data_IF_124912484160
#
_entry.id   IF_124912484160
#
_cell.length_a   1.000
_cell.length_b   1.000
_cell.length_c   1.000
_cell.angle_alpha   90.00
_cell.angle_beta   90.00
_cell.angle_gamma   90.00
#
_symmetry.space_group_name_H-M   'P 1'
#
loop_
_entity.id
_entity.type
_entity.pdbx_description
1 polymer ?
#
# COMPACT_ATOMS: atom_id res chain seq x y z
N UNK A 1 1.02 -23.26 -22.21
CA UNK A 1 0.56 -21.99 -22.42
C UNK A 1 0.15 -21.06 -20.91
N UNK A 2 1.31 -20.32 -20.74
CA UNK A 2 1.00 -19.66 -19.26
C UNK A 2 -0.81 -19.28 -19.65
N UNK A 3 -1.15 -19.06 -18.34
CA UNK A 3 -3.08 -18.98 -18.41
C UNK A 3 -2.58 -17.29 -17.97
N UNK A 4 -3.83 -17.01 -19.05
CA UNK A 4 -3.72 -15.14 -19.10
C UNK A 4 -3.68 -14.22 -17.68
N UNK A 5 -3.92 -14.83 -17.06
CA UNK A 5 -3.94 -13.77 -15.62
C UNK A 5 -2.66 -13.82 -15.19
N UNK A 6 -1.63 -14.66 -15.79
CA UNK A 6 0.07 -14.17 -15.17
C UNK A 6 0.66 -13.02 -16.49
N UNK A 7 0.22 -12.96 -17.39
CA UNK A 7 0.04 -11.57 -18.68
C UNK A 7 -0.54 -10.65 -18.51
N UNK A 8 -1.97 -11.03 -17.24
CA UNK A 8 -2.42 -9.49 -16.89
C UNK A 8 -1.90 -9.13 -15.97
N UNK A 9 -1.32 -7.60 -16.26
CA UNK A 9 -0.74 -6.90 -15.29
C UNK A 9 -1.35 -7.08 -13.66
N UNK A 10 -0.94 -6.30 -13.07
CA UNK A 10 -1.66 -6.06 -11.77
C UNK A 10 -1.43 -4.66 -10.72
N UNK A 11 -2.66 -5.09 -9.78
CA UNK A 11 -2.35 -3.45 -8.98
C UNK A 11 -1.59 -3.36 -8.03
N UNK A 12 -1.29 -2.44 -7.13
CA UNK A 12 -0.22 -2.07 -5.98
C UNK A 12 -1.20 -1.15 -4.86
N UNK A 13 -1.83 -2.02 -4.47
CA UNK A 13 -2.46 -0.64 -3.07
C UNK A 13 -1.28 -0.55 -2.29
N UNK A 14 -1.26 0.31 -1.39
CA UNK A 14 -0.43 1.23 -0.29
C UNK A 14 -1.31 1.42 1.03
N UNK A 15 -1.11 0.33 1.70
CA UNK A 15 -2.28 0.81 2.70
C UNK A 15 -1.24 2.07 4.14
N UNK A 16 -2.02 3.35 3.92
CA UNK A 16 -1.61 4.19 4.80
C UNK A 16 -2.61 4.26 6.21
N UNK A 17 -2.10 3.76 7.09
CA UNK A 17 -3.00 3.44 8.64
C UNK A 17 -3.26 4.57 9.51
N UNK A 18 -3.06 6.09 8.98
CA UNK A 18 -3.06 7.19 9.88
C UNK A 18 -4.08 8.24 9.71
N UNK A 19 -4.88 8.53 10.09
CA UNK A 19 -6.33 9.89 10.43
C UNK A 19 -5.62 11.07 11.14
N UNK A 20 -6.12 12.61 11.17
CA UNK A 20 -5.89 13.20 11.71
C UNK A 20 -6.57 13.07 13.33
N UNK A 21 -8.57 12.35 12.60
CA UNK A 21 -9.34 11.80 13.59
C UNK A 21 -9.92 10.68 13.08
N UNK A 22 -10.84 9.85 14.22
CA UNK A 22 -11.42 8.84 13.68
C UNK A 22 -12.93 9.61 13.99
N UNK A 23 -13.36 9.22 12.16
CA UNK A 23 -15.50 9.01 12.00
C UNK A 23 -15.90 7.99 13.18
N UNK A 24 -16.90 8.64 13.73
CA UNK A 24 -17.80 7.34 14.41
C UNK A 24 -18.21 6.20 14.17
N UNK A 25 -18.44 6.34 12.66
CA UNK A 25 -18.23 5.38 11.97
C UNK A 25 -17.31 4.45 11.15
N UNK A 26 -16.04 4.86 11.16
CA UNK A 26 -14.82 4.05 11.06
C UNK A 26 -14.22 3.22 10.79
N UNK A 27 -14.62 2.36 10.34
CA UNK A 27 -14.34 0.69 10.66
C UNK A 27 -13.11 0.24 9.63
N UNK A 28 -12.32 1.30 9.10
CA UNK A 28 -11.08 0.95 8.22
C UNK A 28 -10.28 0.75 9.19
N UNK A 29 -9.11 -0.11 9.09
CA UNK A 29 -8.01 0.00 9.94
C UNK A 29 -7.10 0.90 9.83
N UNK A 30 -7.09 1.73 10.88
CA UNK A 30 -6.70 3.42 10.66
C UNK A 30 -6.81 3.72 12.09
N UNK A 31 -5.51 4.54 12.09
CA UNK A 31 -5.10 4.71 13.49
C UNK A 31 -5.40 7.12 13.90
N UNK A 32 -5.74 7.56 14.98
CA UNK A 32 -5.66 8.68 15.25
C UNK A 32 -4.07 8.83 15.86
N UNK A 33 -3.11 9.80 14.73
CA UNK A 33 -1.72 9.79 15.37
C UNK A 33 -1.30 11.52 15.48
N UNK A 34 -1.09 12.18 16.20
CA UNK A 34 -0.70 13.19 16.01
C UNK A 34 0.32 13.80 15.36
N UNK A 35 1.83 12.68 15.65
CA UNK A 35 2.97 12.79 15.44
C UNK A 35 3.27 11.37 14.37
N UNK A 36 3.34 11.90 13.57
CA UNK A 36 4.24 10.30 12.60
C UNK A 36 5.61 10.72 12.12
N UNK A 37 6.48 9.87 12.62
CA UNK A 37 7.89 9.63 11.91
C UNK A 37 7.67 9.45 10.26
N UNK A 38 6.96 9.97 9.51
CA UNK A 38 7.26 9.91 8.00
C UNK A 38 8.63 9.19 7.54
N UNK A 39 9.18 9.60 7.49
CA UNK A 39 10.91 9.03 7.26
C UNK A 39 10.65 7.62 7.37
N UNK A 40 10.60 7.40 8.95
CA UNK A 40 10.93 6.09 9.16
C UNK A 40 9.39 4.73 8.57
N UNK A 41 7.94 5.33 8.29
CA UNK A 41 7.33 4.98 7.31
C UNK A 41 7.57 4.54 5.99
N UNK A 42 8.36 5.82 5.35
CA UNK A 42 8.80 5.60 3.52
C UNK A 42 9.85 4.71 3.69
N UNK A 43 10.75 4.42 4.73
CA UNK A 43 11.92 3.66 4.88
C UNK A 43 11.17 2.12 4.82
N UNK A 44 9.91 1.98 5.64
CA UNK A 44 9.80 0.49 5.81
C UNK A 44 8.92 0.41 4.82
N UNK A 45 8.14 1.12 3.72
CA UNK A 45 7.21 0.83 2.45
C UNK A 45 8.56 0.66 1.50
N UNK A 46 9.54 1.12 1.39
CA UNK A 46 10.77 1.39 0.19
C UNK A 46 11.37 -0.11 0.01
N UNK A 47 11.76 -0.61 1.60
CA UNK A 47 11.85 -1.95 2.16
C UNK A 47 10.55 -2.70 1.60
N UNK A 48 9.87 -3.25 1.78
CA UNK A 48 8.50 -3.98 1.40
C UNK A 48 8.23 -3.95 -0.16
N UNK A 49 8.43 -2.62 -0.23
CA UNK A 49 8.34 -2.58 -1.89
C UNK A 49 9.58 -3.50 -2.46
N UNK A 50 10.82 -3.24 -2.30
CA UNK A 50 12.11 -4.19 -2.85
C UNK A 50 11.82 -5.43 -2.70
N UNK A 51 11.29 -5.87 -1.32
CA UNK A 51 10.86 -7.63 -1.34
C UNK A 51 9.61 -8.10 -2.42
N UNK A 52 8.53 -6.80 -2.32
CA UNK A 52 7.84 -7.62 -3.49
C UNK A 52 7.93 -7.35 -4.31
N UNK A 53 8.78 -6.82 -5.24
CA UNK A 53 9.55 -6.68 -6.73
C UNK A 53 10.04 -7.73 -6.95
N UNK A 54 10.92 -8.52 -5.89
CA UNK A 54 11.55 -9.59 -6.46
C UNK A 54 10.33 -10.95 -6.37
N UNK A 55 9.22 -11.08 -5.59
CA UNK A 55 8.05 -11.74 -5.86
C UNK A 55 6.99 -11.50 -7.07
N UNK A 56 7.69 -10.12 -7.71
CA UNK A 56 6.46 -10.09 -8.91
C UNK A 56 7.39 -10.21 -10.28
N UNK A 57 8.49 -9.55 -10.44
CA UNK A 57 9.20 -9.91 -11.71
C UNK A 57 8.83 -10.49 -12.90
N UNK A 58 8.88 -10.03 -13.96
CA UNK A 58 8.03 -10.24 -15.66
C UNK A 58 6.80 -9.99 -15.34
N UNK A 59 6.16 -9.00 -14.25
CA UNK A 59 4.27 -8.73 -14.79
C UNK A 59 4.51 -6.89 -14.25
N UNK A 60 3.98 -6.56 -15.17
CA UNK A 60 3.54 -5.22 -15.29
C UNK A 60 2.24 -4.42 -14.32
N UNK A 61 3.50 -4.04 -13.60
CA UNK A 61 1.89 -2.95 -12.91
C UNK A 61 1.25 -1.91 -13.38
N UNK A 62 0.05 -1.97 -13.62
CA UNK A 62 -1.01 -1.53 -14.44
C UNK A 62 -1.27 -0.24 -13.33
N UNK A 63 -1.61 -0.10 -11.81
CA UNK A 63 -2.38 0.59 -11.18
C UNK A 63 -1.89 0.61 -9.84
N UNK A 64 -1.26 1.88 -9.18
CA UNK A 64 -1.48 2.17 -7.69
C UNK A 64 -1.92 2.61 -7.36
N UNK A 65 -2.73 2.36 -6.58
CA UNK A 65 -3.73 2.98 -5.11
C UNK A 65 -2.97 2.87 -3.79
N UNK A 66 -3.67 4.10 -3.44
CA UNK A 66 -2.87 4.43 -2.17
C UNK A 66 -3.98 4.98 -0.90
N UNK A 67 -4.58 4.27 -0.01
CA UNK A 67 -5.64 4.55 0.59
C UNK A 67 -5.52 4.04 2.24
N UNK A 68 -6.65 3.73 3.42
CA UNK A 68 -6.54 3.64 4.52
C UNK A 68 -7.17 4.87 5.08
N UNK A 69 -6.60 5.44 6.02
CA UNK A 69 -6.84 5.95 7.05
C UNK A 69 -6.74 7.80 5.65
N UNK A 70 -6.15 8.33 5.84
CA UNK A 70 -6.19 9.78 5.59
C UNK A 70 -4.96 10.08 4.50
N UNK A 71 -4.16 9.24 3.74
CA UNK A 71 -2.67 9.32 3.04
C UNK A 71 -2.97 10.78 2.63
#
# INVERSE_FOLDING_TARGET
MTEDWRNAGFGLYVHWPFCQAKCPYCDFNSHVAKKIDRSAWVRAYLAELSRVADETGGRVLNTIYIGGGTP
#
